data_IF_085769135916
#
_entry.id   IF_085769135916
#
_cell.length_a   1.000
_cell.length_b   1.000
_cell.length_c   1.000
_cell.angle_alpha   90.00
_cell.angle_beta   90.00
_cell.angle_gamma   90.00
#
_symmetry.space_group_name_H-M   'P 1'
#
loop_
_entity.id
_entity.type
_entity.pdbx_description
1 polymer ?
#
# COMPACT_ATOMS: atom_id res chain seq x y z
N UNK A 1 -14.50 -2.01 1.36
CA UNK A 1 -13.72 -1.17 1.89
C UNK A 1 -12.86 -1.73 3.08
N UNK A 2 -11.53 -1.59 2.78
CA UNK A 2 -10.45 -1.84 3.49
C UNK A 2 -9.87 -1.38 4.79
N UNK A 3 -9.58 -0.36 5.00
CA UNK A 3 -8.78 0.52 5.69
C UNK A 3 -9.87 1.80 6.07
N UNK A 4 -10.10 2.09 7.39
CA UNK A 4 -10.66 3.26 8.05
C UNK A 4 -9.79 3.58 9.35
N UNK A 5 -8.88 4.88 9.68
CA UNK A 5 -8.74 5.25 10.61
C UNK A 5 -8.77 6.15 11.53
N UNK A 6 -9.27 6.94 12.41
CA UNK A 6 -9.29 7.16 13.05
C UNK A 6 -7.99 8.27 13.83
N UNK A 7 -7.45 9.37 13.35
CA UNK A 7 -6.20 10.05 13.92
C UNK A 7 -6.29 10.78 14.84
N UNK A 8 -5.41 10.43 16.23
CA UNK A 8 -5.48 11.18 17.30
C UNK A 8 -5.92 13.17 17.52
N UNK A 9 -5.97 13.41 16.30
CA UNK A 9 -6.53 14.87 16.41
C UNK A 9 -8.29 15.04 15.67
N UNK A 10 -9.01 14.19 15.80
CA UNK A 10 -10.05 13.83 15.61
C UNK A 10 -10.93 13.60 14.31
N UNK A 11 -9.85 13.48 13.18
CA UNK A 11 -9.63 12.89 11.84
C UNK A 11 -10.13 11.65 11.59
N UNK A 12 -11.12 11.35 10.12
CA UNK A 12 -10.76 9.81 9.66
C UNK A 12 -10.81 10.18 8.32
N UNK A 13 -9.92 9.18 7.72
CA UNK A 13 -8.94 8.55 6.89
C UNK A 13 -10.08 7.51 6.23
N UNK A 14 -10.58 7.54 5.30
CA UNK A 14 -11.55 6.72 4.38
C UNK A 14 -11.09 6.41 2.90
N UNK A 15 -11.15 4.91 2.45
CA UNK A 15 -11.12 4.42 1.31
C UNK A 15 -12.63 4.46 0.78
N UNK A 16 -12.69 4.86 -0.83
CA UNK A 16 -13.67 4.57 -1.48
C UNK A 16 -13.77 4.80 -2.63
N UNK A 17 -14.67 4.05 -3.63
CA UNK A 17 -14.60 3.69 -5.05
C UNK A 17 -15.60 4.56 -6.00
N UNK A 18 -15.37 5.39 -6.81
CA UNK A 18 -16.55 5.67 -8.18
C UNK A 18 -16.16 5.17 -9.38
N UNK A 19 -17.25 4.47 -9.40
CA UNK A 19 -17.37 3.95 -10.67
C UNK A 19 -17.95 4.80 -11.79
N UNK A 20 -16.66 5.76 -12.92
CA UNK A 20 -16.70 6.26 -14.20
C UNK A 20 -15.82 6.20 -14.79
N UNK A 21 -16.37 6.76 -16.26
CA UNK A 21 -15.99 6.66 -17.36
C UNK A 21 -14.42 7.91 -17.57
N UNK A 22 -13.75 7.19 -18.33
CA UNK A 22 -12.20 7.77 -19.20
C UNK A 22 -11.94 7.33 -19.67
N UNK A 23 -10.90 8.23 -20.67
CA UNK A 23 -10.36 7.56 -22.00
C UNK A 23 -9.01 6.55 -21.32
N UNK A 24 -9.19 5.00 -21.92
CA UNK A 24 -8.57 3.92 -21.18
C UNK A 24 -7.83 4.27 -22.56
N UNK A 25 -7.59 4.52 -23.85
CA UNK A 25 -7.16 4.05 -25.16
C UNK A 25 -5.16 4.48 -24.65
N UNK A 26 -4.49 4.74 -23.71
CA UNK A 26 -3.23 4.22 -22.98
C UNK A 26 -3.30 2.88 -22.82
N UNK A 27 -4.40 2.08 -22.21
CA UNK A 27 -4.11 0.66 -22.03
C UNK A 27 -5.03 -0.22 -22.81
N UNK A 28 -5.48 0.25 -24.40
CA UNK A 28 -5.77 -0.38 -25.26
C UNK A 28 -7.12 -0.52 -25.31
N UNK A 29 -7.68 -0.06 -24.28
CA UNK A 29 -9.36 0.10 -23.93
C UNK A 29 -10.02 1.36 -24.90
N UNK A 30 -10.98 1.73 -24.97
CA UNK A 30 -11.84 2.40 -25.88
C UNK A 30 -11.88 4.02 -24.93
N UNK A 31 -12.05 4.92 -25.37
CA UNK A 31 -12.04 6.57 -25.24
C UNK A 31 -12.79 6.73 -23.92
N UNK A 32 -14.14 5.89 -23.91
CA UNK A 32 -15.17 6.12 -22.61
C UNK A 32 -15.15 4.81 -22.59
N UNK A 33 -14.39 4.08 -21.64
CA UNK A 33 -14.24 3.17 -20.95
C UNK A 33 -14.51 3.39 -19.81
N UNK A 34 -15.42 2.11 -18.45
CA UNK A 34 -15.69 2.25 -17.06
C UNK A 34 -14.61 1.74 -16.63
N UNK A 35 -14.19 2.57 -15.60
CA UNK A 35 -12.99 2.19 -14.62
C UNK A 35 -14.02 2.34 -13.01
N UNK A 36 -13.08 1.83 -12.37
CA UNK A 36 -13.28 1.87 -10.76
C UNK A 36 -12.39 2.92 -10.25
N UNK A 37 -12.21 4.13 -9.94
CA UNK A 37 -11.52 5.23 -9.65
C UNK A 37 -11.38 4.74 -8.15
N UNK A 38 -10.19 4.81 -7.50
CA UNK A 38 -9.45 4.84 -6.08
C UNK A 38 -9.88 6.07 -4.92
N UNK A 39 -10.65 6.65 -4.34
CA UNK A 39 -10.77 7.68 -3.83
C UNK A 39 -10.37 7.70 -2.29
N UNK A 40 -9.44 8.36 -1.70
CA UNK A 40 -9.39 8.76 -0.21
C UNK A 40 -10.31 10.26 0.44
N UNK A 41 -10.41 10.33 1.46
CA UNK A 41 -10.85 11.21 1.94
C UNK A 41 -10.10 11.25 3.53
N UNK A 42 -10.09 12.45 3.72
CA UNK A 42 -9.70 13.01 5.41
C UNK A 42 -11.09 13.86 5.49
N UNK A 43 -11.47 13.58 6.95
CA UNK A 43 -13.24 13.90 7.37
C UNK A 43 -12.79 14.18 8.61
N UNK A 44 -13.47 15.49 8.96
CA UNK A 44 -13.08 15.77 10.06
C UNK A 44 -14.87 15.35 11.15
N UNK A 45 -14.66 14.40 12.26
CA UNK A 45 -15.31 13.34 12.47
C UNK A 45 -16.35 14.19 13.18
N UNK A 46 -16.44 15.42 13.93
CA UNK A 46 -16.89 16.15 14.72
C UNK A 46 -18.28 17.25 13.79
N UNK A 47 -17.90 17.45 12.36
CA UNK A 47 -18.47 18.35 11.48
C UNK A 47 -19.04 17.45 10.38
N UNK A 48 -18.49 15.98 10.26
CA UNK A 48 -18.48 15.49 8.98
C UNK A 48 -18.33 16.10 7.76
N UNK A 49 -17.21 17.64 7.77
CA UNK A 49 -16.47 18.10 6.39
C UNK A 49 -15.25 17.64 5.97
N UNK A 50 -15.14 17.43 4.39
CA UNK A 50 -14.64 16.58 3.76
C UNK A 50 -13.24 17.86 3.82
N UNK A 51 -12.00 17.29 4.53
CA UNK A 51 -10.96 18.33 4.84
C UNK A 51 -9.90 18.12 3.48
N UNK A 52 -9.95 16.61 3.28
CA UNK A 52 -9.35 16.16 1.87
C UNK A 52 -10.26 15.15 1.26
N UNK A 53 -9.47 15.57 -0.70
CA UNK A 53 -9.87 14.18 -1.71
C UNK A 53 -9.34 14.03 -2.16
N UNK A 54 -8.64 12.57 -2.61
CA UNK A 54 -7.90 12.84 -3.52
C UNK A 54 -8.54 11.54 -4.67
N UNK A 55 -8.18 11.33 -5.75
CA UNK A 55 -8.55 10.44 -6.77
C UNK A 55 -7.22 9.99 -7.32
N UNK A 56 -7.59 8.80 -7.67
CA UNK A 56 -6.03 8.39 -9.09
C UNK A 56 -6.69 8.21 -10.02
N UNK A 57 -7.69 8.93 -10.37
CA UNK A 57 -7.89 8.91 -12.06
C UNK A 57 -6.95 10.76 -11.87
N UNK A 58 -7.72 11.43 -11.21
CA UNK A 58 -6.51 12.83 -10.62
C UNK A 58 -5.30 13.58 -11.35
N UNK A 59 -4.53 12.21 -11.25
CA UNK A 59 -2.87 11.98 -11.05
C UNK A 59 -2.51 10.91 -12.17
N UNK A 60 -3.31 10.55 -13.32
CA UNK A 60 -3.02 9.41 -14.28
C UNK A 60 -1.26 9.82 -15.01
N UNK A 61 -1.14 11.04 -14.77
CA UNK A 61 0.63 11.44 -15.64
C UNK A 61 1.68 11.26 -14.36
N UNK A 62 1.28 10.60 -13.57
CA UNK A 62 2.05 10.67 -12.31
C UNK A 62 1.54 8.98 -11.48
N UNK A 63 0.86 8.69 -11.83
CA UNK A 63 0.08 7.43 -11.68
C UNK A 63 -0.32 6.78 -13.15
N UNK A 64 0.49 5.96 -14.15
CA UNK A 64 0.04 5.67 -15.30
C UNK A 64 -0.86 4.69 -15.10
N UNK A 65 -1.92 4.36 -16.20
CA UNK A 65 -2.61 3.00 -15.94
C UNK A 65 -2.05 1.73 -16.92
N UNK A 66 -1.26 1.80 -17.32
CA UNK A 66 -0.41 0.65 -17.79
C UNK A 66 0.46 0.39 -16.97
N UNK A 67 0.48 0.89 -15.87
CA UNK A 67 1.36 0.31 -14.33
C UNK A 67 0.70 -0.73 -13.85
N UNK A 68 -0.83 -0.67 -14.08
CA UNK A 68 -1.36 -1.20 -13.09
C UNK A 68 -1.67 -3.00 -14.04
N UNK A 69 -1.46 -4.00 -13.08
CA UNK A 69 -2.10 -5.49 -13.48
C UNK A 69 -3.72 -5.36 -13.60
N UNK A 70 -4.11 -5.56 -14.99
CA UNK A 70 -5.68 -5.86 -15.41
C UNK A 70 -5.84 -6.34 -14.56
N UNK A 71 -7.18 -5.55 -13.78
CA UNK A 71 -8.37 -5.75 -12.66
C UNK A 71 -8.08 -5.25 -11.41
N UNK A 72 -9.16 -4.65 -10.74
CA UNK A 72 -9.46 -4.49 -9.46
C UNK A 72 -8.52 -3.25 -8.97
N UNK A 73 -9.18 -2.45 -7.56
CA UNK A 73 -8.83 -1.12 -7.19
C UNK A 73 -7.54 -1.39 -6.10
N UNK A 74 -7.37 -0.49 -5.83
CA UNK A 74 -6.00 -0.01 -4.57
C UNK A 74 -6.37 -0.27 -3.62
N UNK A 75 -6.13 -0.95 -2.23
CA UNK A 75 -6.43 -1.38 -1.27
C UNK A 75 -6.17 -1.35 0.29
N UNK A 76 -4.88 -0.27 0.34
CA UNK A 76 -4.01 0.09 1.84
C UNK A 76 -4.14 1.10 1.74
N UNK A 77 -4.00 2.41 3.32
CA UNK A 77 -3.17 3.14 3.09
C UNK A 77 -2.72 3.82 4.88
N UNK A 78 -2.43 4.47 4.55
CA UNK A 78 -1.49 4.64 6.21
C UNK A 78 -1.24 6.39 6.23
N UNK A 79 -1.44 7.04 7.19
CA UNK A 79 -1.09 8.79 7.14
C UNK A 79 0.33 8.76 8.40
N UNK A 80 1.28 10.02 7.72
CA UNK A 80 2.50 10.18 8.64
C UNK A 80 2.47 11.72 8.34
N UNK A 81 2.58 12.63 9.61
CA UNK A 81 2.98 13.84 9.50
C UNK A 81 2.55 14.28 8.53
N UNK A 82 1.13 14.47 8.28
CA UNK A 82 0.11 15.28 7.09
C UNK A 82 0.91 14.52 5.60
N UNK A 83 1.27 13.89 5.36
CA UNK A 83 1.36 12.95 4.34
C UNK A 83 1.02 11.72 3.98
N UNK A 84 0.07 11.17 3.31
CA UNK A 84 -0.56 10.31 3.03
C UNK A 84 0.55 8.73 2.09
N UNK A 85 0.17 7.98 3.19
CA UNK A 85 0.89 6.77 1.78
C UNK A 85 -0.24 5.60 1.41
N UNK A 86 -0.32 5.55 0.10
CA UNK A 86 -1.26 4.50 -0.42
C UNK A 86 -0.55 2.91 -0.77
N UNK A 87 -0.82 2.06 -0.48
CA UNK A 87 -0.66 0.54 -0.47
C UNK A 87 -1.61 0.24 -2.04
N UNK A 88 -0.93 0.21 -2.81
CA UNK A 88 -2.18 -0.15 -3.84
C UNK A 88 -1.61 -1.50 -4.38
N UNK A 89 -2.41 -2.47 -4.01
CA UNK A 89 -2.43 -3.79 -4.38
C UNK A 89 -1.97 -4.39 -5.80
N UNK A 90 -2.39 -3.97 -7.01
CA UNK A 90 -2.73 -4.11 -8.36
C UNK A 90 -1.47 -3.46 -9.00
N UNK A 91 -0.88 -1.98 -8.81
CA UNK A 91 -0.18 -1.92 -8.85
C UNK A 91 1.12 -2.65 -8.34
N UNK A 92 1.06 -3.35 -7.55
CA UNK A 92 2.27 -4.00 -6.95
C UNK A 92 2.95 -2.66 -5.98
N UNK A 93 2.38 -1.74 -5.41
CA UNK A 93 3.30 -0.17 -5.23
C UNK A 93 2.84 0.77 -4.27
N UNK A 94 3.64 1.53 -3.57
CA UNK A 94 3.31 2.00 -2.29
C UNK A 94 3.19 3.86 -2.93
N UNK A 95 2.26 4.32 -3.00
CA UNK A 95 3.03 6.01 -3.89
C UNK A 95 2.55 7.31 -2.07
N UNK A 96 3.38 7.93 -1.59
CA UNK A 96 3.69 8.87 -1.18
C UNK A 96 2.88 9.79 -1.40
N UNK A 97 1.88 10.48 -1.16
CA UNK A 97 1.05 11.60 -1.34
C UNK A 97 1.18 12.76 -0.66
N UNK A 98 1.53 14.44 -1.52
CA UNK A 98 2.12 14.60 -0.46
C UNK A 98 0.20 15.68 -0.52
N UNK A 99 1.20 17.46 0.53
CA UNK A 99 -0.04 17.64 1.36
C UNK A 99 -1.44 18.59 0.01
N UNK A 100 -0.32 18.62 -0.88
CA UNK A 100 -1.44 19.10 -2.25
C UNK A 100 -1.94 18.12 -3.12
N UNK A 101 -1.49 16.97 -3.15
CA UNK A 101 -2.19 15.95 -3.81
C UNK A 101 -1.20 15.30 -4.73
N UNK A 102 0.15 15.85 -4.92
CA UNK A 102 1.24 14.94 -5.88
C UNK A 102 1.96 14.06 -5.20
N UNK A 103 1.91 12.98 -6.28
CA UNK A 103 2.60 11.94 -6.03
C UNK A 103 4.29 12.60 -5.85
N UNK A 104 4.86 12.12 -4.15
CA UNK A 104 6.08 12.83 -4.12
C UNK A 104 7.26 11.50 -4.37
N UNK A 105 6.88 10.25 -4.03
CA UNK A 105 7.47 8.70 -4.78
C UNK A 105 6.93 7.35 -4.83
N UNK A 106 7.21 6.97 -5.74
CA UNK A 106 6.66 5.93 -5.93
C UNK A 106 7.45 4.67 -5.52
N UNK A 107 7.11 3.67 -4.90
CA UNK A 107 7.74 2.26 -4.47
C UNK A 107 7.20 1.03 -4.88
N UNK A 108 7.50 0.81 -5.80
CA UNK A 108 7.31 -0.50 -6.46
C UNK A 108 7.69 -1.43 -6.81
N UNK A 109 7.24 -3.19 -7.06
CA UNK A 109 7.90 -4.12 -6.69
C UNK A 109 8.08 -4.78 -7.83
N UNK A 110 7.80 -4.25 -9.07
CA UNK A 110 8.03 -4.64 -10.74
C UNK A 110 9.18 -4.05 -10.92
N UNK A 111 9.25 -2.66 -11.47
CA UNK A 111 10.25 -1.67 -11.79
C UNK A 111 11.07 -0.92 -10.89
N UNK A 112 10.81 -0.54 -9.69
CA UNK A 112 11.51 -0.41 -8.44
C UNK A 112 10.69 1.11 -8.18
N UNK A 113 10.18 1.77 -9.19
CA UNK A 113 9.10 3.38 -9.51
C UNK A 113 10.46 3.96 -9.37
N UNK A 114 10.69 4.43 -8.23
CA UNK A 114 11.63 5.93 -7.82
C UNK A 114 12.50 5.18 -6.96
N UNK A 115 12.87 4.10 -6.89
CA UNK A 115 13.85 3.11 -5.67
C UNK A 115 14.18 1.89 -6.34
N UNK A 116 15.28 1.77 -6.24
CA UNK A 116 15.84 0.27 -6.51
C UNK A 116 15.40 -0.50 -5.53
N UNK A 117 13.91 -1.38 -5.95
CA UNK A 117 13.24 -2.55 -5.53
C UNK A 117 12.83 -3.36 -6.42
N UNK A 118 12.49 -4.76 -5.82
CA UNK A 118 11.61 -5.80 -6.61
C UNK A 118 11.15 -6.64 -5.37
N UNK A 119 9.99 -7.48 -6.02
CA UNK A 119 9.12 -8.44 -5.07
C UNK A 119 8.39 -8.33 -4.26
N UNK A 120 8.18 -6.62 -4.04
CA UNK A 120 6.77 -6.41 -3.58
C UNK A 120 5.88 -7.03 -4.52
N UNK A 121 4.31 -7.75 -4.18
CA UNK A 121 3.28 -7.49 -5.01
C UNK A 121 2.18 -7.80 -4.59
N UNK A 122 0.80 -7.30 -4.69
CA UNK A 122 -0.50 -7.28 -3.93
C UNK A 122 -0.04 -7.13 -2.85
N UNK A 123 0.58 -6.37 -2.11
CA UNK A 123 1.04 -5.71 -0.88
C UNK A 123 -0.52 -5.33 0.23
N UNK A 124 -0.53 -5.43 1.15
CA UNK A 124 -1.44 -4.92 1.97
C UNK A 124 -1.04 -4.44 3.69
N UNK A 125 -1.78 -3.98 4.24
CA UNK A 125 -1.33 -2.92 5.35
C UNK A 125 0.32 -2.13 5.17
N UNK A 126 0.49 -1.42 4.73
CA UNK A 126 1.52 -0.81 4.73
C UNK A 126 1.53 0.36 5.61
N UNK A 127 2.86 0.58 6.48
CA UNK A 127 2.34 1.38 7.43
C UNK A 127 3.95 1.92 7.72
N UNK A 128 4.17 2.84 8.11
CA UNK A 128 5.60 3.90 8.24
C UNK A 128 5.93 3.68 9.68
N UNK A 129 7.30 3.62 10.14
CA UNK A 129 7.20 3.33 11.60
C UNK A 129 8.36 4.54 11.78
N UNK A 130 9.46 4.30 11.11
CA UNK A 130 10.14 5.71 11.12
C UNK A 130 10.24 6.42 9.58
N UNK A 131 10.67 7.57 9.65
CA UNK A 131 10.42 8.60 9.02
C UNK A 131 11.03 10.00 9.37
N UNK A 132 12.22 10.21 8.34
CA UNK A 132 13.24 11.50 8.84
C UNK A 132 13.46 12.30 7.31
N UNK A 133 14.36 13.00 7.55
CA UNK A 133 14.62 14.05 5.91
C UNK A 133 15.24 13.15 4.29
N UNK A 134 16.15 12.12 5.14
CA UNK A 134 16.53 11.67 3.82
C UNK A 134 16.17 9.94 3.96
N UNK A 135 15.53 9.61 5.16
CA UNK A 135 14.79 7.93 4.78
C UNK A 135 13.67 7.76 5.39
N UNK A 136 13.31 6.98 5.71
CA UNK A 136 11.50 6.23 6.00
C UNK A 136 11.73 4.60 6.20
N UNK A 137 10.82 3.84 6.83
CA UNK A 137 11.05 2.86 7.28
C UNK A 137 10.09 1.63 7.00
N UNK A 138 9.30 1.50 5.93
CA UNK A 138 8.18 0.84 5.53
C UNK A 138 7.62 -0.74 6.11
N UNK A 139 6.92 -0.90 6.52
CA UNK A 139 6.32 -2.26 6.72
C UNK A 139 5.54 -2.71 5.79
N UNK A 140 4.99 -4.16 5.45
CA UNK A 140 4.42 -4.36 4.33
C UNK A 140 3.56 -5.76 4.65
N UNK A 141 2.36 -5.97 4.40
CA UNK A 141 2.06 -7.92 4.60
C UNK A 141 2.52 -7.91 2.31
N UNK A 142 3.21 -8.74 2.55
CA UNK A 142 3.48 -8.69 0.94
C UNK A 142 2.52 -10.59 0.61
N UNK A 143 1.34 -10.58 0.15
CA UNK A 143 1.08 -11.40 -0.02
C UNK A 143 1.67 -12.31 -1.42
N UNK A 144 2.42 -11.64 -2.17
CA UNK A 144 3.65 -11.97 -3.61
C UNK A 144 2.05 -12.87 -4.56
N UNK A 145 1.00 -13.07 -3.87
CA UNK A 145 -0.46 -13.94 -4.65
C UNK A 145 -1.62 -13.17 -4.97
N UNK A 146 -2.53 -13.29 -5.36
CA UNK A 146 -3.63 -12.82 -6.31
C UNK A 146 -4.76 -13.72 -6.42
N UNK A 147 -6.00 -13.60 -6.83
CA UNK A 147 -6.90 -14.09 -7.66
C UNK A 147 -6.30 -14.71 -8.89
N UNK A 148 -5.47 -14.03 -9.53
CA UNK A 148 -5.23 -14.23 -11.13
C UNK A 148 -3.58 -14.36 -11.15
N UNK A 149 -3.28 -14.53 -10.37
CA UNK A 149 -1.59 -15.40 -10.00
C UNK A 149 -0.86 -15.33 -8.85
N UNK A 150 -1.18 -17.23 -8.31
CA UNK A 150 -1.45 -17.67 -7.15
C UNK A 150 -0.23 -18.86 -7.47
N UNK A 151 0.17 -18.93 -5.75
CA UNK A 151 1.11 -20.17 -5.58
C UNK A 151 2.57 -19.63 -6.43
N UNK A 152 2.64 -18.59 -6.04
CA UNK A 152 4.13 -18.16 -6.72
C UNK A 152 5.37 -18.41 -5.84
N UNK A 153 4.98 -17.41 -4.73
CA UNK A 153 5.86 -16.65 -3.71
C UNK A 153 5.09 -17.23 -2.70
N UNK A 154 5.94 -17.26 -1.01
CA UNK A 154 4.98 -17.43 0.19
C UNK A 154 4.81 -15.86 0.54
N UNK A 155 3.81 -15.81 0.99
CA UNK A 155 3.28 -14.39 2.14
C UNK A 155 4.73 -14.23 2.87
N UNK A 156 5.06 -13.00 2.74
CA UNK A 156 6.17 -12.39 3.53
C UNK A 156 5.35 -11.12 4.33
N UNK A 157 6.14 -11.09 5.93
CA UNK A 157 5.67 -9.57 6.61
C UNK A 157 7.08 -9.16 6.39
N UNK A 158 7.18 -7.86 5.77
CA UNK A 158 8.51 -7.38 5.23
C UNK A 158 8.91 -5.86 5.83
N UNK A 159 9.83 -5.29 6.75
CA UNK A 159 10.11 -4.31 7.05
C UNK A 159 11.28 -3.94 6.16
N UNK A 160 11.26 -2.55 5.71
CA UNK A 160 12.53 -2.17 5.00
C UNK A 160 12.88 -0.58 5.39
N UNK A 161 14.25 -0.38 4.92
CA UNK A 161 14.37 0.91 5.37
C UNK A 161 14.79 1.55 3.73
N UNK A 162 14.63 2.91 3.22
CA UNK A 162 14.69 3.31 2.25
C UNK A 162 15.23 4.66 2.02
N UNK A 163 16.27 4.59 1.01
CA UNK A 163 17.12 5.91 1.43
C UNK A 163 16.37 6.48 0.69
N UNK A 164 16.16 8.69 0.33
CA UNK A 164 15.59 9.41 -0.04
C UNK A 164 17.10 9.80 -0.87
N UNK A 165 18.00 9.90 -0.74
CA UNK A 165 19.10 10.16 -0.90
C UNK A 165 19.89 9.81 -2.34
N UNK A 166 19.55 8.18 -1.92
CA UNK A 166 20.48 7.72 -2.81
C UNK A 166 19.37 6.22 -3.84
N UNK A 167 18.05 6.73 -3.35
CA UNK A 167 17.04 5.74 -3.89
C UNK A 167 17.36 4.07 -3.77
N UNK A 168 17.96 3.80 -2.61
CA UNK A 168 18.36 2.61 -2.57
C UNK A 168 17.26 2.03 -1.50
N UNK A 169 16.78 0.89 -1.43
CA UNK A 169 15.99 -0.16 -0.71
C UNK A 169 16.69 -1.38 0.17
N UNK A 170 16.94 -1.24 1.42
CA UNK A 170 17.63 -2.36 1.80
C UNK A 170 16.28 -3.20 2.94
N UNK A 171 16.41 -4.45 2.72
CA UNK A 171 15.49 -5.28 3.53
C UNK A 171 16.09 -5.00 5.06
N UNK A 172 15.17 -5.25 5.77
CA UNK A 172 15.65 -5.00 7.78
C UNK A 172 15.15 -6.37 7.64
N UNK A 173 13.80 -6.50 7.86
CA UNK A 173 13.28 -7.87 8.04
C UNK A 173 12.82 -8.67 7.24
N UNK A 174 12.66 -9.75 7.10
CA UNK A 174 11.61 -10.26 6.60
C UNK A 174 11.22 -12.07 7.32
N UNK A 175 9.22 -11.61 7.18
CA UNK A 175 8.93 -12.25 8.51
C UNK A 175 7.81 -13.76 7.73
N UNK A 176 8.50 -14.63 8.05
CA UNK A 176 7.86 -16.11 7.50
C UNK A 176 8.60 -17.52 7.92
N UNK A 177 7.54 -18.33 8.08
CA UNK A 177 7.98 -19.50 8.84
C UNK A 177 8.02 -20.77 7.47
N UNK A 178 9.28 -21.31 7.56
CA UNK A 178 9.75 -21.91 6.50
C UNK A 178 9.03 -23.62 6.58
N UNK A 179 8.35 -23.60 7.96
CA UNK A 179 8.09 -25.17 8.56
C UNK A 179 6.54 -25.07 7.79
N UNK A 180 5.84 -23.62 7.57
CA UNK A 180 4.25 -24.01 7.09
C UNK A 180 4.18 -22.57 7.16
N UNK A 181 4.80 -22.57 5.16
CA UNK A 181 4.36 -21.66 4.56
C UNK A 181 3.02 -21.21 4.09
N UNK A 182 2.60 -19.97 4.10
CA UNK A 182 1.03 -19.49 3.18
C UNK A 182 1.32 -18.30 2.37
N UNK A 183 0.47 -19.01 1.53
CA UNK A 183 0.42 -18.27 0.27
C UNK A 183 -1.26 -17.52 0.40
N UNK A 184 -1.43 -16.21 0.77
CA UNK A 184 -2.07 -15.33 1.06
C UNK A 184 -2.49 -15.06 -0.28
N UNK A 185 -3.99 -15.16 -0.94
CA UNK A 185 -4.42 -14.40 -2.13
C UNK A 185 -4.55 -12.91 -1.56
N UNK A 186 -5.35 -12.62 -0.29
CA UNK A 186 -5.72 -11.35 -0.40
C UNK A 186 -5.48 -10.54 1.19
N UNK A 187 -5.61 -9.88 1.77
CA UNK A 187 -5.99 -9.20 3.00
C UNK A 187 -4.82 -9.87 3.58
N UNK A 188 -4.70 -9.47 5.19
CA UNK A 188 -3.51 -9.63 5.72
C UNK A 188 -2.88 -8.54 6.52
N UNK A 189 -2.03 -8.55 7.57
CA UNK A 189 -1.56 -7.28 7.72
C UNK A 189 0.26 -7.61 8.99
N UNK A 190 0.03 -6.90 8.55
CA UNK A 190 1.83 -6.75 9.93
C UNK A 190 2.51 -5.89 11.11
N UNK A 191 1.86 -6.23 11.99
CA UNK A 191 1.83 -5.46 13.30
C UNK A 191 3.03 -5.77 13.99
N UNK A 192 3.67 -4.65 13.98
CA UNK A 192 4.99 -4.32 15.10
C UNK A 192 4.34 -4.01 15.96
N UNK A 193 4.43 -4.50 17.45
CA UNK A 193 4.12 -4.55 19.12
C UNK A 193 5.35 -3.97 19.73
N UNK A 194 5.25 -3.40 20.61
CA UNK A 194 5.89 -3.01 21.97
C UNK A 194 6.82 -4.30 22.36
N UNK A 195 7.87 -4.04 22.72
CA UNK A 195 8.74 -5.41 23.54
C UNK A 195 9.41 -6.51 22.12
N UNK A 196 9.78 -6.41 20.82
CA UNK A 196 10.22 -6.71 19.56
C UNK A 196 9.25 -8.30 19.34
N UNK A 197 8.06 -7.88 19.79
CA UNK A 197 7.23 -8.96 18.75
C UNK A 197 6.35 -8.24 17.92
N UNK A 198 5.95 -9.25 16.38
CA UNK A 198 5.44 -8.79 15.52
C UNK A 198 4.16 -9.78 14.97
N UNK A 199 3.03 -9.15 15.15
CA UNK A 199 1.90 -10.32 14.74
C UNK A 199 1.19 -10.02 13.50
N UNK A 200 1.45 -11.50 13.03
CA UNK A 200 0.79 -11.36 11.46
C UNK A 200 -0.33 -12.18 11.33
N UNK A 201 -1.59 -12.09 10.52
CA UNK A 201 -2.60 -12.38 10.52
C UNK A 201 -2.62 -12.11 9.03
N UNK A 202 -3.19 -13.43 8.68
CA UNK A 202 -2.64 -14.33 6.66
C UNK A 202 -4.08 -13.69 6.08
N UNK A 203 -4.68 -12.95 6.23
CA UNK A 203 -5.69 -12.37 5.63
C UNK A 203 -6.87 -13.28 5.31
N UNK A 204 -6.80 -13.91 3.96
CA UNK A 204 -7.74 -14.79 3.16
C UNK A 204 -7.70 -16.33 4.25
N UNK A 205 -6.38 -16.56 4.61
CA UNK A 205 -6.16 -17.58 4.87
C UNK A 205 -6.54 -17.33 6.68
N UNK A 206 -7.11 -18.13 7.72
CA UNK A 206 -7.44 -18.20 9.01
C UNK A 206 -6.66 -18.64 9.86
N UNK A 207 -5.22 -17.83 9.46
CA UNK A 207 -4.21 -18.04 10.60
C UNK A 207 -3.65 -16.93 11.44
N UNK A 208 -3.18 -17.02 12.05
CA UNK A 208 -2.10 -15.98 12.86
C UNK A 208 -1.07 -16.40 13.46
N UNK A 209 0.42 -15.70 13.19
CA UNK A 209 1.17 -16.13 13.39
C UNK A 209 2.15 -14.59 14.51
N UNK A 210 2.94 -15.00 15.47
CA UNK A 210 3.74 -14.08 15.97
C UNK A 210 5.20 -14.88 15.97
N UNK A 211 5.91 -13.45 15.92
CA UNK A 211 7.70 -13.64 15.23
C UNK A 211 8.09 -12.58 16.34
N UNK A 212 9.24 -12.56 15.72
CA UNK A 212 10.66 -11.79 16.81
C UNK A 212 10.33 -10.75 16.02
N UNK A 213 10.37 -9.40 16.41
CA UNK A 213 10.92 -8.38 15.56
C UNK A 213 11.79 -7.85 15.57
N UNK A 214 12.60 -6.96 14.84
CA UNK A 214 13.59 -6.01 15.04
C UNK A 214 13.63 -4.70 15.49
N UNK A 215 12.39 -4.54 15.32
CA UNK A 215 12.21 -2.84 16.51
C UNK A 215 11.41 -2.76 16.94
N UNK A 216 11.47 -1.58 18.08
CA UNK A 216 10.56 -1.48 19.20
C UNK A 216 9.43 -0.03 19.26
#
# INVERSE_FOLDING_TARGET
MHENTVTFDGKMLVTGYNVTQTDLSSVGGPKNGWITDSLFYEIEVKTNEILFRWSALDHIDQIPLDHVQPFYPVKDWGHNNGTYIISSRYYCSLFKIAKDGSVDWTLQGQAGGDFELNGISYQHNARIHDEAEDGFMPSIFNNANSDVQNGTDHTEGILMSVSLATREVSLVQDLHDQRDEIFSNSQGNTQFLPGNHVLMGYGSNPKIKEYTGLVS
#
